data_IF_343460173580
#
_entry.id   IF_343460173580
#
_cell.length_a   1.000
_cell.length_b   1.000
_cell.length_c   1.000
_cell.angle_alpha   90.00
_cell.angle_beta   90.00
_cell.angle_gamma   90.00
#
_symmetry.space_group_name_H-M   'P 1'
#
loop_
_entity.id
_entity.type
_entity.pdbx_description
1 polymer ?
#
# COMPACT_ATOMS: atom_id res chain seq x y z
N UNK A 1 76.50 -1.64 -31.82
CA UNK A 1 75.58 -3.09 -31.73
C UNK A 1 75.77 -3.56 -30.44
N UNK A 2 74.48 -4.00 -30.58
CA UNK A 2 74.33 -4.93 -29.04
C UNK A 2 73.56 -4.28 -27.62
N UNK A 3 72.63 -4.74 -27.50
CA UNK A 3 71.46 -4.88 -27.34
C UNK A 3 70.03 -4.85 -26.45
N UNK A 4 69.01 -4.36 -26.92
CA UNK A 4 67.68 -3.77 -25.56
C UNK A 4 67.33 -5.07 -24.52
N UNK A 5 67.13 -4.69 -23.59
CA UNK A 5 66.92 -5.66 -22.53
C UNK A 5 65.71 -4.58 -22.11
N UNK A 6 64.45 -5.30 -22.39
CA UNK A 6 62.92 -5.13 -21.44
C UNK A 6 63.41 -5.75 -20.21
N UNK A 7 63.11 -5.06 -19.57
CA UNK A 7 62.95 -5.34 -17.83
C UNK A 7 61.30 -5.64 -17.83
N UNK A 8 60.71 -7.04 -17.40
CA UNK A 8 59.30 -6.92 -17.06
C UNK A 8 59.52 -6.73 -15.59
N UNK A 9 58.64 -5.86 -14.82
CA UNK A 9 58.69 -5.67 -13.48
C UNK A 9 57.20 -6.07 -13.49
N UNK A 10 56.82 -7.39 -12.93
CA UNK A 10 55.74 -7.60 -12.63
C UNK A 10 55.08 -6.89 -11.21
N UNK A 11 54.43 -5.70 -11.11
CA UNK A 11 53.37 -5.66 -9.78
C UNK A 11 52.59 -6.20 -10.31
N UNK A 12 52.45 -7.09 -8.92
CA UNK A 12 51.54 -7.80 -8.41
C UNK A 12 50.47 -6.82 -7.77
N UNK A 13 49.52 -6.28 -8.46
CA UNK A 13 48.17 -5.40 -7.50
C UNK A 13 47.01 -6.61 -6.97
N UNK A 14 47.58 -6.85 -5.47
CA UNK A 14 46.37 -7.69 -4.77
C UNK A 14 45.42 -6.51 -4.56
N UNK A 15 44.58 -6.07 -5.44
CA UNK A 15 42.89 -4.93 -5.22
C UNK A 15 42.02 -6.05 -3.69
N UNK A 16 42.58 -5.88 -2.75
CA UNK A 16 41.59 -5.93 -1.41
C UNK A 16 40.58 -5.45 -1.76
N UNK A 17 39.34 -5.88 -2.75
CA UNK A 17 38.18 -5.64 -2.69
C UNK A 17 37.72 -5.56 -0.97
N UNK A 18 37.79 -4.62 -0.35
CA UNK A 18 36.76 -4.40 0.90
C UNK A 18 35.30 -4.35 0.33
N UNK A 19 34.67 -5.05 0.09
CA UNK A 19 33.00 -4.79 -0.04
C UNK A 19 32.25 -4.38 1.28
N UNK A 20 32.24 -3.10 1.48
CA UNK A 20 31.58 -2.60 2.84
C UNK A 20 30.07 -3.60 2.75
N UNK A 21 30.58 -4.71 3.42
CA UNK A 21 29.33 -5.04 4.25
C UNK A 21 28.90 -4.05 5.27
N UNK A 22 27.71 -3.09 4.51
CA UNK A 22 27.14 -2.49 5.43
C UNK A 22 26.03 -3.31 6.23
N UNK A 23 27.02 -3.47 7.62
CA UNK A 23 26.53 -4.16 8.53
C UNK A 23 25.19 -3.42 9.24
N UNK A 24 23.93 -4.45 8.73
CA UNK A 24 22.99 -3.68 9.36
C UNK A 24 23.10 -3.55 11.20
N UNK A 25 23.17 -2.41 11.63
CA UNK A 25 23.09 -2.33 12.71
C UNK A 25 22.40 -2.47 13.72
N UNK A 26 22.50 -4.14 14.37
CA UNK A 26 21.56 -4.43 15.62
C UNK A 26 20.26 -4.36 15.96
N UNK A 27 19.43 -3.54 15.07
CA UNK A 27 17.72 -3.62 15.09
C UNK A 27 17.16 -5.08 15.52
N UNK A 28 17.96 -6.06 15.58
CA UNK A 28 16.96 -7.56 16.52
C UNK A 28 16.19 -7.04 17.58
N UNK A 29 16.20 -5.83 18.46
CA UNK A 29 15.80 -5.84 19.80
C UNK A 29 14.08 -5.47 19.84
N UNK A 30 13.65 -4.61 18.83
CA UNK A 30 12.69 -3.76 18.58
C UNK A 30 11.53 -3.93 18.45
N UNK A 31 11.45 -4.11 17.64
CA UNK A 31 9.85 -5.24 17.17
C UNK A 31 9.67 -6.50 16.65
N UNK A 32 9.16 -7.59 16.66
CA UNK A 32 8.66 -8.52 16.36
C UNK A 32 7.99 -8.92 15.02
N UNK A 33 9.09 -9.13 13.96
CA UNK A 33 8.40 -9.65 12.36
C UNK A 33 8.33 -10.95 12.33
N UNK A 34 8.19 -11.67 13.01
CA UNK A 34 7.75 -13.02 12.86
C UNK A 34 6.19 -13.22 13.55
N UNK A 35 5.62 -12.21 15.05
CA UNK A 35 4.96 -12.34 15.03
C UNK A 35 4.03 -11.19 14.64
N UNK A 36 4.26 -10.49 13.78
CA UNK A 36 3.36 -9.32 12.70
C UNK A 36 3.10 -10.24 11.41
N UNK A 37 4.21 -11.34 10.93
CA UNK A 37 3.71 -12.36 9.97
C UNK A 37 2.62 -13.29 10.26
N UNK A 38 3.01 -13.63 11.39
CA UNK A 38 1.78 -14.57 12.01
C UNK A 38 0.70 -14.13 12.31
N UNK A 39 0.43 -12.83 12.82
CA UNK A 39 -0.68 -12.02 12.64
C UNK A 39 -1.55 -12.07 10.88
N UNK A 40 -0.62 -11.51 10.25
CA UNK A 40 -1.19 -11.26 9.24
C UNK A 40 -1.56 -11.96 8.31
N UNK A 41 -0.67 -13.51 8.53
CA UNK A 41 -1.37 -14.77 7.84
C UNK A 41 -2.35 -14.94 8.65
N UNK A 42 -3.16 -15.15 10.05
CA UNK A 42 -4.23 -15.17 10.36
C UNK A 42 -5.55 -14.69 10.29
N UNK A 43 -5.07 -13.29 9.84
CA UNK A 43 -5.93 -12.31 9.54
C UNK A 43 -6.51 -12.88 7.88
N UNK A 44 -5.13 -13.27 7.21
CA UNK A 44 -5.66 -13.68 5.91
C UNK A 44 -6.30 -15.01 5.85
N UNK A 45 -5.79 -15.54 6.28
CA UNK A 45 -6.52 -16.70 6.65
C UNK A 45 -8.24 -16.96 7.17
N UNK A 46 -8.16 -16.02 7.61
CA UNK A 46 -9.54 -15.94 8.25
C UNK A 46 -10.67 -15.19 7.06
N UNK A 47 -10.17 -14.50 6.68
CA UNK A 47 -10.87 -13.31 5.44
C UNK A 47 -11.13 -14.23 4.58
N UNK A 48 -10.17 -15.13 4.06
CA UNK A 48 -10.63 -15.74 2.93
C UNK A 48 -11.50 -17.28 3.35
N UNK A 49 -11.89 -17.43 4.49
CA UNK A 49 -12.80 -18.60 4.85
C UNK A 49 -13.99 -17.79 5.64
N UNK A 50 -14.29 -16.63 5.55
CA UNK A 50 -14.84 -15.75 5.98
C UNK A 50 -16.27 -16.01 4.43
N UNK A 51 -17.36 -16.76 5.48
CA UNK A 51 -18.73 -16.49 4.24
C UNK A 51 -19.44 -15.28 3.41
N UNK A 52 -18.97 -14.11 4.00
CA UNK A 52 -18.81 -12.80 3.55
C UNK A 52 -18.16 -12.32 2.50
N UNK A 53 -16.68 -12.63 2.50
CA UNK A 53 -16.25 -12.38 1.39
C UNK A 53 -16.37 -13.70 0.49
N UNK A 54 -17.06 -14.79 0.32
CA UNK A 54 -17.04 -15.61 -0.66
C UNK A 54 -17.77 -14.71 -1.95
N UNK A 55 -16.79 -15.42 -2.84
CA UNK A 55 -17.54 -14.93 -4.39
C UNK A 55 -17.95 -15.93 -4.97
N UNK A 56 -18.53 -15.93 -6.30
CA UNK A 56 -18.65 -16.63 -6.78
C UNK A 56 -17.24 -17.37 -7.96
N UNK A 57 -17.25 -19.06 -8.43
CA UNK A 57 -16.29 -19.41 -9.12
C UNK A 57 -15.70 -20.17 -8.09
N UNK A 58 -15.67 -20.01 -6.62
CA UNK A 58 -14.75 -20.52 -5.76
C UNK A 58 -13.83 -19.20 -5.23
N UNK A 59 -14.00 -18.15 -5.30
CA UNK A 59 -13.30 -17.70 -5.06
C UNK A 59 -13.85 -16.04 -4.10
N UNK A 60 -12.86 -15.35 -3.53
CA UNK A 60 -13.22 -14.52 -2.71
C UNK A 60 -13.09 -12.97 -2.79
N UNK A 61 -13.73 -12.00 -2.17
CA UNK A 61 -13.65 -10.20 -2.53
C UNK A 61 -12.11 -10.20 -1.50
N UNK A 62 -11.27 -9.30 -2.78
CA UNK A 62 -10.18 -8.47 -1.95
C UNK A 62 -10.29 -7.35 -1.60
N UNK A 63 -10.33 -7.45 -0.12
CA UNK A 63 -10.96 -6.01 1.38
C UNK A 63 -9.20 -4.99 0.98
N UNK A 64 -9.70 -3.87 0.91
CA UNK A 64 -9.00 -2.90 0.76
C UNK A 64 -7.90 -3.03 2.15
N UNK A 65 -8.62 -2.97 3.32
CA UNK A 65 -8.17 -2.74 4.38
C UNK A 65 -7.54 -4.01 5.40
N UNK A 66 -8.00 -5.60 4.39
CA UNK A 66 -7.40 -6.58 4.98
C UNK A 66 -6.57 -7.52 4.32
N UNK A 67 -6.75 -7.79 2.70
CA UNK A 67 -6.23 -8.23 1.76
C UNK A 67 -5.52 -7.35 1.03
N UNK A 68 -5.60 -6.48 0.60
CA UNK A 68 -4.27 -5.40 0.43
C UNK A 68 -3.18 -5.32 0.85
N UNK A 69 -3.49 -5.00 2.03
CA UNK A 69 -2.02 -4.83 3.19
C UNK A 69 -1.62 -5.40 3.31
N UNK A 70 -2.32 -7.19 3.43
CA UNK A 70 -1.50 -7.87 3.58
C UNK A 70 -0.65 -8.33 2.25
N UNK A 71 -1.30 -8.25 1.08
CA UNK A 71 -0.49 -8.58 -0.32
C UNK A 71 0.61 -7.71 -0.27
N UNK A 72 0.74 -6.27 0.32
CA UNK A 72 1.58 -5.31 0.22
C UNK A 72 2.98 -5.81 1.14
N UNK A 73 2.31 -6.12 2.15
CA UNK A 73 3.26 -6.13 3.54
C UNK A 73 3.95 -7.51 3.59
N UNK A 74 3.35 -8.50 3.47
CA UNK A 74 3.98 -10.11 3.91
C UNK A 74 4.70 -10.24 2.93
N UNK A 75 5.00 -9.75 1.44
CA UNK A 75 6.14 -9.93 0.70
C UNK A 75 7.50 -9.60 1.64
N UNK A 76 7.48 -8.27 1.92
CA UNK A 76 8.17 -7.51 2.73
C UNK A 76 8.97 -7.60 3.65
N UNK A 77 8.56 -8.86 4.33
CA UNK A 77 8.79 -9.35 5.62
C UNK A 77 9.63 -10.83 5.13
N UNK A 78 9.69 -11.39 3.92
CA UNK A 78 10.68 -12.37 3.52
C UNK A 78 11.93 -12.15 3.92
N UNK A 79 12.67 -11.09 3.64
CA UNK A 79 13.85 -10.66 3.78
C UNK A 79 14.48 -11.16 5.36
N UNK A 80 13.55 -10.70 6.16
CA UNK A 80 13.46 -10.38 7.55
C UNK A 80 13.70 -12.22 8.04
N UNK A 81 12.07 -12.70 7.38
CA UNK A 81 12.20 -14.37 8.29
C UNK A 81 13.07 -14.98 7.73
N UNK A 82 14.19 -14.65 6.27
CA UNK A 82 14.59 -15.53 5.80
C UNK A 82 13.87 -16.65 4.82
N UNK A 83 12.97 -16.15 4.52
CA UNK A 83 11.97 -17.05 3.60
C UNK A 83 12.38 -16.71 2.37
N UNK A 84 12.28 -17.62 1.30
CA UNK A 84 12.75 -17.58 -0.22
C UNK A 84 11.22 -17.55 -1.02
N UNK A 85 9.89 -18.02 -0.35
CA UNK A 85 9.23 -18.16 -1.12
C UNK A 85 7.75 -17.79 -0.92
N UNK A 86 6.81 -17.11 -1.57
CA UNK A 86 5.41 -17.02 -0.64
C UNK A 86 5.13 -17.91 0.28
N UNK A 87 4.41 -17.66 1.60
CA UNK A 87 3.70 -18.17 2.72
C UNK A 87 2.59 -18.76 1.82
N UNK A 88 1.73 -20.04 2.09
CA UNK A 88 0.69 -20.39 2.20
C UNK A 88 -0.60 -19.89 1.43
N UNK A 89 -0.83 -18.29 2.51
CA UNK A 89 -1.63 -17.67 2.09
C UNK A 89 -1.36 -16.50 1.42
N UNK A 90 -0.17 -15.65 1.15
CA UNK A 90 0.05 -15.60 -0.06
C UNK A 90 -0.13 -15.89 -1.25
N UNK A 91 0.45 -17.49 -1.45
CA UNK A 91 -0.15 -18.10 -2.66
C UNK A 91 -1.57 -18.40 -3.33
N UNK A 92 -2.59 -18.60 -2.18
CA UNK A 92 -3.84 -18.49 -1.85
C UNK A 92 -4.45 -16.85 -2.72
N UNK A 93 -4.25 -15.98 -2.00
CA UNK A 93 -4.79 -14.90 -2.36
C UNK A 93 -4.09 -14.33 -3.99
N UNK A 94 -2.59 -14.76 -4.55
CA UNK A 94 -2.51 -14.89 -5.86
C UNK A 94 -3.43 -15.23 -6.35
N UNK A 95 -3.54 -16.66 -6.25
CA UNK A 95 -4.18 -17.41 -6.93
C UNK A 95 -5.69 -16.81 -7.23
N UNK A 96 -6.41 -16.80 -6.46
CA UNK A 96 -7.65 -16.17 -5.99
C UNK A 96 -7.36 -14.93 -7.12
N UNK A 97 -7.42 -13.55 -6.68
CA UNK A 97 -6.52 -12.77 -8.20
C UNK A 97 -6.33 -13.32 -9.44
N UNK A 98 -5.18 -13.91 -9.60
CA UNK A 98 -4.91 -14.43 -10.55
C UNK A 98 -6.29 -15.00 -11.79
N UNK A 99 -7.12 -16.16 -10.59
CA UNK A 99 -8.51 -16.55 -11.24
C UNK A 99 -9.49 -15.38 -11.41
N UNK A 100 -9.43 -14.55 -10.81
CA UNK A 100 -10.62 -13.47 -11.25
C UNK A 100 -10.39 -12.81 -11.99
N UNK A 101 -8.89 -12.22 -12.40
CA UNK A 101 -8.25 -11.73 -14.00
C UNK A 101 -8.60 -12.66 -14.79
N UNK A 102 -8.82 -13.92 -14.79
CA UNK A 102 -8.59 -14.56 -15.96
C UNK A 102 -9.54 -14.67 -16.36
N UNK A 103 -10.87 -15.07 -15.64
CA UNK A 103 -12.26 -15.14 -15.82
C UNK A 103 -13.13 -13.53 -15.69
N UNK A 104 -12.27 -12.77 -16.12
CA UNK A 104 -12.86 -11.32 -15.48
C UNK A 104 -14.40 -10.89 -16.66
N UNK A 105 -14.64 -11.90 -17.80
CA UNK A 105 -15.83 -11.72 -18.62
C UNK A 105 -16.87 -12.26 -17.47
N UNK A 106 -16.52 -13.60 -17.47
CA UNK A 106 -17.33 -14.36 -16.34
C UNK A 106 -17.66 -14.05 -14.72
N UNK A 107 -16.67 -13.85 -13.86
CA UNK A 107 -17.00 -13.94 -12.58
C UNK A 107 -18.10 -12.23 -12.31
N UNK A 108 -18.74 -12.42 -11.18
CA UNK A 108 -19.87 -11.80 -11.05
C UNK A 108 -19.16 -10.37 -10.30
N UNK A 109 -19.29 -8.81 -10.17
CA UNK A 109 -18.31 -8.06 -9.23
C UNK A 109 -18.65 -8.74 -8.07
N UNK A 110 -18.02 -8.31 -7.07
CA UNK A 110 -17.56 -8.62 -5.36
C UNK A 110 -18.89 -8.19 -4.79
N UNK A 111 -19.41 -7.05 -5.54
CA UNK A 111 -20.56 -6.47 -4.57
C UNK A 111 -21.66 -5.75 -6.20
N UNK A 112 -22.92 -6.68 -6.50
CA UNK A 112 -23.84 -6.71 -7.72
C UNK A 112 -25.16 -5.67 -7.29
N UNK A 113 -25.34 -5.08 -7.70
CA UNK A 113 -26.66 -3.43 -7.99
C UNK A 113 -28.15 -4.61 -7.42
N UNK A 114 -28.11 -5.86 -8.13
CA UNK A 114 -29.02 -6.95 -7.62
C UNK A 114 -29.03 -7.45 -5.71
N UNK A 115 -27.70 -7.08 -5.34
CA UNK A 115 -28.00 -7.42 -3.51
C UNK A 115 -27.69 -6.24 -3.29
N UNK A 116 -26.91 -5.25 -3.84
CA UNK A 116 -26.47 -3.70 -3.18
C UNK A 116 -27.49 -2.63 -3.55
N UNK A 117 -27.90 -2.40 -4.29
CA UNK A 117 -28.52 -1.05 -5.04
C UNK A 117 -27.77 -0.36 -6.03
N UNK A 118 -28.19 0.57 -6.78
CA UNK A 118 -27.27 0.99 -7.51
C UNK A 118 -26.44 1.72 -6.49
N UNK A 119 -25.17 2.49 -7.31
CA UNK A 119 -24.74 2.05 -8.46
C UNK A 119 -23.51 1.25 -8.34
N UNK A 120 -23.72 0.07 -6.69
CA UNK A 120 -22.60 -0.87 -6.88
C UNK A 120 -21.70 -1.73 -7.43
N UNK A 121 -22.20 -2.13 -8.96
CA UNK A 121 -21.73 -2.77 -9.74
C UNK A 121 -20.92 -2.08 -10.39
N UNK A 122 -20.61 -0.69 -10.82
CA UNK A 122 -19.88 -0.53 -11.18
C UNK A 122 -18.79 0.17 -10.11
N UNK A 123 -19.01 0.63 -9.32
CA UNK A 123 -18.40 0.62 -7.90
C UNK A 123 -17.64 -0.23 -7.97
N UNK A 124 -18.03 -1.57 -7.57
CA UNK A 124 -17.09 -2.78 -7.57
C UNK A 124 -16.48 -3.07 -8.20
N UNK A 125 -16.72 -3.29 -9.66
CA UNK A 125 -15.88 -3.36 -10.63
C UNK A 125 -14.53 -2.75 -11.15
N UNK A 126 -14.68 -0.99 -10.83
CA UNK A 126 -13.75 -0.16 -10.53
C UNK A 126 -12.47 -0.57 -9.91
N UNK A 127 -13.23 -0.85 -8.29
CA UNK A 127 -12.97 -1.08 -7.13
C UNK A 127 -11.72 -2.31 -7.71
N UNK A 128 -12.56 -3.29 -7.70
CA UNK A 128 -11.83 -4.66 -7.94
C UNK A 128 -10.44 -4.89 -8.91
N UNK A 129 -11.12 -4.30 -10.14
CA UNK A 129 -9.75 -4.02 -11.56
C UNK A 129 -8.49 -3.19 -10.88
N UNK A 130 -8.73 -2.39 -9.95
CA UNK A 130 -7.78 -1.49 -9.59
C UNK A 130 -6.98 -2.27 -8.09
N UNK A 131 -7.23 -2.80 -7.08
CA UNK A 131 -7.03 -4.12 -6.15
C UNK A 131 -6.63 -5.23 -6.60
N UNK A 132 -6.92 -5.69 -7.73
CA UNK A 132 -6.37 -6.49 -8.57
C UNK A 132 -5.05 -6.46 -9.18
N UNK A 133 -5.03 -5.14 -9.96
CA UNK A 133 -3.63 -4.88 -10.53
C UNK A 133 -2.65 -4.65 -9.53
N UNK A 134 -3.23 -3.95 -8.59
CA UNK A 134 -1.92 -3.30 -7.21
C UNK A 134 -1.62 -4.45 -6.44
N UNK A 135 -2.29 -5.70 -6.31
CA UNK A 135 -1.38 -7.02 -6.17
C UNK A 135 -0.65 -7.89 -6.76
N UNK A 136 -1.36 -7.48 -8.09
CA UNK A 136 0.22 -8.78 -9.24
C UNK A 136 0.99 -7.54 -9.64
N UNK A 137 1.11 -6.42 -9.48
CA UNK A 137 2.36 -5.48 -10.00
C UNK A 137 3.00 -5.29 -8.42
N UNK A 138 2.84 -5.39 -7.61
CA UNK A 138 3.26 -5.74 -5.96
C UNK A 138 4.40 -7.09 -6.11
N UNK A 139 3.35 -8.37 -6.41
CA UNK A 139 4.54 -9.44 -6.62
C UNK A 139 5.15 -9.55 -8.16
N UNK A 140 4.93 -8.95 -9.07
CA UNK A 140 6.11 -8.73 -10.33
C UNK A 140 7.33 -8.12 -9.89
N UNK A 141 6.96 -6.68 -9.07
CA UNK A 141 8.15 -5.84 -8.79
C UNK A 141 9.41 -6.54 -7.91
N UNK A 142 8.88 -7.69 -7.34
CA UNK A 142 9.94 -8.81 -6.75
C UNK A 142 10.33 -9.39 -7.29
N UNK A 143 10.41 -9.48 -8.96
CA UNK A 143 11.27 -10.55 -9.34
C UNK A 143 11.48 -9.34 -10.59
N UNK A 144 11.19 -8.21 -10.71
CA UNK A 144 11.23 -7.02 -11.90
C UNK A 144 10.93 -7.00 -13.18
N UNK A 145 9.74 -8.21 -12.94
CA UNK A 145 9.19 -8.98 -14.32
C UNK A 145 7.93 -8.60 -14.45
N UNK A 146 7.18 -7.95 -15.20
CA UNK A 146 5.75 -7.74 -15.51
C UNK A 146 5.32 -8.90 -16.29
N UNK A 147 4.08 -9.61 -15.68
CA UNK A 147 3.00 -10.86 -16.03
C UNK A 147 2.24 -10.77 -16.65
N UNK A 148 2.06 -11.44 -17.79
CA UNK A 148 0.48 -11.44 -18.42
C UNK A 148 -0.66 -11.28 -18.22
N UNK A 149 -0.93 -11.96 -16.55
CA UNK A 149 -1.82 -11.66 -15.64
C UNK A 149 -2.32 -10.27 -14.92
N UNK A 150 -0.54 -9.83 -14.76
CA UNK A 150 -0.80 -8.46 -14.41
C UNK A 150 -0.36 -7.55 -15.59
N UNK A 151 -0.37 -7.28 -16.55
CA UNK A 151 -1.08 -6.79 -18.07
C UNK A 151 -2.17 -6.99 -18.04
N UNK A 152 -3.11 -8.04 -18.36
CA UNK A 152 -4.29 -8.01 -18.41
C UNK A 152 -5.20 -7.84 -17.25
N UNK A 153 -4.91 -7.72 -15.71
CA UNK A 153 -5.28 -7.01 -14.69
C UNK A 153 -4.78 -5.20 -14.80
N UNK A 154 -4.00 -4.92 -15.24
CA UNK A 154 -3.46 -2.91 -15.59
C UNK A 154 -5.03 -2.86 -17.16
N UNK A 155 -4.73 -3.46 -18.23
CA UNK A 155 -5.72 -3.63 -18.95
C UNK A 155 -7.55 -3.25 -18.39
N UNK A 156 -7.97 -4.38 -17.37
CA UNK A 156 -9.01 -3.82 -16.68
C UNK A 156 -9.32 -2.45 -15.91
N UNK A 157 -8.39 -2.45 -15.50
CA UNK A 157 -8.76 -1.14 -14.75
C UNK A 157 -8.64 -0.01 -15.95
N UNK A 158 -7.66 0.42 -16.96
CA UNK A 158 -7.67 1.27 -17.68
C UNK A 158 -9.06 1.04 -18.53
N UNK A 159 -9.34 -0.22 -19.17
CA UNK A 159 -10.83 -0.15 -19.60
C UNK A 159 -12.13 0.25 -18.55
N UNK A 160 -12.06 0.90 -17.26
CA UNK A 160 -12.93 1.25 -16.54
C UNK A 160 -12.40 3.04 -16.19
N UNK A 161 -11.39 3.55 -16.64
CA UNK A 161 -11.36 4.72 -16.33
C UNK A 161 -12.03 5.67 -16.91
N UNK A 162 -12.58 6.35 -16.51
CA UNK A 162 -13.62 8.01 -16.78
C UNK A 162 -13.55 8.62 -17.94
N UNK A 163 -13.73 9.33 -18.93
CA UNK A 163 -12.65 10.38 -19.97
C UNK A 163 -13.98 11.27 -19.75
N UNK A 164 -15.03 11.49 -19.18
CA UNK A 164 -15.90 12.38 -18.36
C UNK A 164 -16.74 12.70 -17.43
N UNK A 165 -17.16 13.71 -17.21
CA UNK A 165 -17.32 14.07 -15.83
C UNK A 165 -16.64 14.50 -14.58
N UNK A 166 -17.20 14.39 -13.95
CA UNK A 166 -16.39 15.11 -12.69
C UNK A 166 -14.88 13.80 -12.14
N UNK A 167 -15.47 12.49 -12.34
CA UNK A 167 -14.47 11.56 -12.82
C UNK A 167 -13.57 11.13 -13.57
N UNK A 168 -13.52 12.08 -14.64
CA UNK A 168 -12.75 12.25 -15.85
C UNK A 168 -11.46 11.85 -15.41
N UNK A 169 -10.53 10.95 -15.51
CA UNK A 169 -9.08 10.74 -15.60
C UNK A 169 -8.96 9.34 -14.18
N UNK A 170 -10.13 9.42 -13.38
CA UNK A 170 -10.44 8.47 -12.39
C UNK A 170 -11.19 7.24 -12.32
N UNK A 171 -11.99 6.54 -11.64
CA UNK A 171 -12.29 5.55 -11.62
C UNK A 171 -13.60 5.79 -10.79
N UNK A 172 -15.02 4.73 -10.92
CA UNK A 172 -15.39 4.59 -9.76
C UNK A 172 -15.02 4.04 -8.52
N UNK A 173 -15.24 3.74 -7.50
CA UNK A 173 -14.68 3.67 -6.41
C UNK A 173 -16.15 3.19 -5.16
N UNK A 174 -15.72 1.91 -4.32
CA UNK A 174 -16.85 1.31 -3.56
C UNK A 174 -17.34 2.65 -2.73
N UNK A 175 -18.59 3.16 -2.38
CA UNK A 175 -19.16 3.58 -0.89
C UNK A 175 -19.79 3.05 -0.22
N UNK A 176 -19.28 2.41 0.94
CA UNK A 176 -20.86 1.62 1.74
C UNK A 176 -20.73 2.90 3.19
N UNK A 177 -20.34 3.92 3.20
CA UNK A 177 -20.14 4.89 3.63
C UNK A 177 -19.52 4.71 5.34
N UNK A 178 -18.49 4.18 4.87
CA UNK A 178 -17.36 3.95 6.04
C UNK A 178 -15.84 4.48 5.84
N UNK A 179 -15.92 5.31 6.29
CA UNK A 179 -14.82 5.62 6.56
C UNK A 179 -13.20 4.79 7.00
N UNK A 180 -12.02 5.06 5.97
CA UNK A 180 -11.94 6.07 5.24
C UNK A 180 -11.52 5.43 4.14
N UNK A 181 -12.36 4.04 3.43
CA UNK A 181 -11.78 3.70 2.40
C UNK A 181 -12.78 3.05 1.65
N UNK A 182 -14.18 3.14 2.13
CA UNK A 182 -15.38 2.79 1.31
C UNK A 182 -16.42 4.63 1.75
N UNK A 183 -15.75 5.16 1.08
CA UNK A 183 -16.96 6.20 1.59
C UNK A 183 -17.13 7.51 0.60
N UNK A 184 -17.69 8.56 0.90
CA UNK A 184 -17.89 9.37 -0.34
C UNK A 184 -16.52 9.58 -0.86
N UNK A 185 -15.48 10.18 -0.20
CA UNK A 185 -14.63 10.90 -0.15
C UNK A 185 -13.61 9.85 -0.66
N UNK A 186 -13.46 8.79 -0.29
CA UNK A 186 -12.33 7.97 -0.68
C UNK A 186 -11.80 7.58 -2.54
N UNK A 187 -12.51 8.18 -3.18
CA UNK A 187 -12.59 7.88 -4.43
C UNK A 187 -10.96 8.44 -5.58
N UNK A 188 -10.34 9.52 -4.37
CA UNK A 188 -8.98 10.00 -4.88
C UNK A 188 -8.00 8.94 -4.10
N UNK A 189 -8.46 8.29 -3.06
CA UNK A 189 -7.85 7.08 -2.25
C UNK A 189 -7.65 6.07 -3.33
N UNK A 190 -8.73 5.38 -4.10
CA UNK A 190 -9.09 4.25 -5.11
C UNK A 190 -7.98 4.85 -6.30
N UNK A 191 -8.06 6.20 -6.36
CA UNK A 191 -7.32 6.53 -7.89
C UNK A 191 -5.88 6.98 -7.71
N UNK A 192 -4.96 7.31 -6.27
CA UNK A 192 -4.08 6.91 -5.51
C UNK A 192 -3.45 5.32 -5.43
N UNK A 193 -4.19 4.28 -5.30
CA UNK A 193 -4.02 2.63 -5.52
C UNK A 193 -3.52 2.56 -6.72
N UNK A 194 -4.58 2.62 -8.01
CA UNK A 194 -4.72 2.69 -9.03
C UNK A 194 -3.01 3.04 -9.99
N UNK A 195 -2.89 4.27 -9.75
CA UNK A 195 -1.43 5.43 -9.69
C UNK A 195 -0.18 4.51 -9.05
N UNK A 196 -0.31 3.97 -7.78
CA UNK A 196 0.82 2.60 -7.08
C UNK A 196 0.83 1.11 -8.03
N UNK A 197 -0.20 0.51 -8.16
CA UNK A 197 -0.22 -0.36 -9.07
C UNK A 197 0.15 0.08 -10.75
N UNK A 198 0.45 1.23 -11.51
CA UNK A 198 1.15 1.49 -12.79
C UNK A 198 2.69 1.62 -12.48
N UNK A 199 2.75 2.30 -11.35
CA UNK A 199 4.35 2.89 -11.00
C UNK A 199 5.15 1.39 -10.09
N UNK A 200 4.33 0.72 -9.72
CA UNK A 200 4.97 -0.75 -8.99
C UNK A 200 5.31 -1.54 -10.71
N UNK A 201 4.62 -1.53 -11.73
CA UNK A 201 4.40 -2.54 -12.55
C UNK A 201 5.96 -2.76 -13.12
N UNK A 202 6.88 -3.52 -13.32
CA UNK A 202 7.81 -3.47 -13.85
C UNK A 202 8.44 -2.95 -15.29
N UNK A 203 9.55 -2.84 -15.50
CA UNK A 203 10.04 -2.64 -16.91
C UNK A 203 9.33 -1.07 -17.30
N UNK A 204 9.32 -0.19 -16.59
CA UNK A 204 8.97 0.96 -16.75
C UNK A 204 7.44 1.00 -17.58
N UNK A 205 6.37 0.51 -16.93
CA UNK A 205 5.36 0.44 -17.11
C UNK A 205 4.30 1.98 -17.29
N UNK A 206 4.45 2.44 -16.65
CA UNK A 206 4.23 3.97 -16.26
C UNK A 206 5.11 5.12 -17.52
N UNK A 207 5.85 4.77 -17.80
CA UNK A 207 6.70 5.26 -18.41
C UNK A 207 6.28 4.87 -20.26
N UNK A 208 5.89 3.92 -20.28
CA UNK A 208 5.48 3.41 -21.84
C UNK A 208 4.47 4.34 -22.34
N UNK A 209 4.60 4.19 -24.11
CA UNK A 209 3.98 5.91 -24.44
C UNK A 209 2.18 5.17 -24.25
N UNK A 210 1.83 4.34 -24.69
CA UNK A 210 0.56 3.43 -24.41
C UNK A 210 -0.63 3.85 -23.27
N UNK A 211 0.13 4.47 -22.48
CA UNK A 211 -0.57 4.75 -21.06
C UNK A 211 -0.54 6.07 -20.70
N UNK A 212 0.29 7.10 -21.60
CA UNK A 212 0.68 8.15 -21.64
C UNK A 212 -0.99 9.34 -21.31
N UNK A 213 -2.03 9.11 -22.29
CA UNK A 213 -2.76 10.02 -22.21
C UNK A 213 -4.06 9.65 -20.99
N UNK A 214 -3.71 8.26 -20.89
CA UNK A 214 -4.38 7.92 -19.79
C UNK A 214 -3.95 8.78 -18.64
N UNK A 215 -2.74 8.52 -18.41
CA UNK A 215 -2.25 8.71 -17.16
C UNK A 215 -1.85 10.68 -16.92
N UNK A 216 -2.07 11.59 -18.29
CA UNK A 216 -2.05 12.81 -18.22
C UNK A 216 -3.46 12.92 -17.93
N UNK A 217 -4.97 12.27 -18.16
CA UNK A 217 -6.19 12.65 -17.59
C UNK A 217 -6.26 12.23 -15.97
N UNK A 218 -5.32 11.06 -15.28
CA UNK A 218 -5.20 11.21 -13.95
C UNK A 218 -4.63 12.20 -13.24
N UNK A 219 -3.56 12.75 -14.06
CA UNK A 219 -3.10 13.86 -13.15
C UNK A 219 -4.07 14.85 -13.17
N UNK A 220 -4.53 15.45 -14.25
CA UNK A 220 -5.53 16.39 -14.42
C UNK A 220 -6.48 16.10 -13.56
N UNK A 221 -7.38 14.81 -12.81
CA UNK A 221 -7.91 14.60 -12.13
C UNK A 221 -7.24 14.91 -10.49
N UNK A 222 -6.13 14.48 -10.32
CA UNK A 222 -5.84 15.21 -9.25
C UNK A 222 -5.55 16.58 -8.76
N UNK A 223 -5.09 16.93 -10.03
CA UNK A 223 -5.23 18.68 -9.66
C UNK A 223 -6.64 19.18 -9.59
N UNK A 224 -7.42 18.50 -9.76
CA UNK A 224 -9.21 19.06 -9.47
C UNK A 224 -9.33 19.31 -8.26
N UNK A 225 -9.02 17.47 -7.89
CA UNK A 225 -9.42 17.19 -6.38
C UNK A 225 -8.83 17.42 -5.16
N UNK A 226 -7.27 17.96 -5.17
CA UNK A 226 -6.32 18.35 -4.91
C UNK A 226 -6.35 19.26 -3.47
N UNK A 227 -6.71 20.23 -3.71
CA UNK A 227 -7.16 21.40 -2.52
C UNK A 227 -8.84 21.00 -1.62
N UNK A 228 -9.14 20.79 -2.12
CA UNK A 228 -10.46 19.75 -1.41
C UNK A 228 -10.27 18.46 -0.40
N UNK A 229 -8.99 17.50 -0.76
CA UNK A 229 -9.02 16.61 -0.23
C UNK A 229 -8.39 16.91 1.84
N UNK A 230 -8.89 16.30 2.48
CA UNK A 230 -8.40 15.95 3.74
C UNK A 230 -6.85 15.36 3.93
N UNK A 231 -6.28 15.49 4.89
CA UNK A 231 -4.59 14.83 5.26
C UNK A 231 -4.49 12.99 4.79
N UNK A 232 -5.69 12.66 4.69
CA UNK A 232 -5.47 11.02 4.66
C UNK A 232 -5.41 10.73 2.70
N UNK A 233 -6.33 11.53 1.96
CA UNK A 233 -5.81 11.20 0.64
C UNK A 233 -4.83 11.98 0.05
N UNK A 234 -4.23 13.11 0.95
CA UNK A 234 -3.17 14.05 0.36
C UNK A 234 -1.48 12.92 0.54
N UNK A 235 -2.11 12.16 2.01
CA UNK A 235 -0.37 10.79 1.95
C UNK A 235 -0.93 10.04 0.96
N UNK A 236 -1.47 9.32 1.23
CA UNK A 236 -2.09 8.39 0.15
C UNK A 236 -1.46 8.96 -1.54
N UNK A 237 -1.70 10.24 -2.32
CA UNK A 237 -1.31 11.12 -3.14
C UNK A 237 0.09 11.35 -3.41
N UNK A 238 1.02 11.61 -2.05
CA UNK A 238 2.19 11.66 -1.51
C UNK A 238 2.67 10.45 -1.87
N UNK A 239 2.51 9.07 -1.40
CA UNK A 239 3.09 7.88 -1.56
C UNK A 239 2.80 7.71 -3.25
N UNK A 240 1.73 7.78 -3.75
CA UNK A 240 1.91 7.47 -5.00
C UNK A 240 2.51 8.39 -6.27
N UNK A 241 2.96 9.85 -5.73
CA UNK A 241 3.96 10.42 -6.22
C UNK A 241 5.00 9.92 -6.80
N UNK A 242 5.37 9.48 -5.30
CA UNK A 242 7.03 8.65 -5.62
C UNK A 242 7.16 7.52 -6.41
N UNK A 243 5.87 6.67 -7.32
CA UNK A 243 6.07 6.17 -7.91
C UNK A 243 5.76 6.58 -9.39
N UNK A 244 4.78 7.65 -9.65
CA UNK A 244 4.40 8.27 -10.82
C UNK A 244 4.30 9.56 -10.93
N UNK A 245 5.43 10.07 -12.03
CA UNK A 245 5.86 11.76 -11.46
C UNK A 245 4.60 12.27 -12.13
N UNK A 246 4.55 13.85 -11.79
CA UNK A 246 3.36 14.53 -12.34
C UNK A 246 2.28 14.11 -11.37
N UNK A 247 2.08 13.61 -10.56
CA UNK A 247 1.03 13.63 -9.95
C UNK A 247 0.85 14.38 -8.80
N UNK A 248 1.70 15.17 -7.95
CA UNK A 248 1.91 15.98 -7.83
C UNK A 248 3.03 17.15 -7.52
N UNK A 249 2.16 18.54 -8.00
CA UNK A 249 3.57 19.70 -8.14
C UNK A 249 4.77 19.39 -6.77
N UNK A 250 5.99 20.24 -7.14
CA UNK A 250 6.40 20.18 -6.19
C UNK A 250 6.66 20.74 -4.75
N UNK A 251 5.59 22.12 -5.12
CA UNK A 251 4.70 22.67 -3.31
C UNK A 251 3.91 22.33 -3.03
N UNK A 252 2.60 21.03 -3.79
CA UNK A 252 2.43 20.12 -3.08
C UNK A 252 2.69 19.06 -2.32
N UNK A 253 3.61 18.71 -2.59
CA UNK A 253 4.46 17.54 -2.16
C UNK A 253 5.09 17.99 -0.65
N UNK A 254 5.65 19.41 -0.72
CA UNK A 254 6.07 20.18 0.26
C UNK A 254 5.10 20.53 1.22
N UNK A 255 3.70 20.49 0.76
CA UNK A 255 2.86 21.08 1.61
C UNK A 255 2.37 19.54 2.71
N UNK A 256 2.36 18.26 1.83
CA UNK A 256 1.90 17.26 2.22
C UNK A 256 2.92 16.99 3.65
N UNK A 257 4.03 17.14 3.05
CA UNK A 257 5.11 16.66 4.11
C UNK A 257 5.17 17.51 4.90
N UNK A 258 4.93 18.82 4.96
CA UNK A 258 4.58 19.68 6.07
C UNK A 258 3.77 19.62 7.57
N UNK A 259 3.03 19.27 6.60
CA UNK A 259 1.18 18.93 7.02
C UNK A 259 1.34 17.44 8.47
N UNK A 260 2.20 16.66 7.37
CA UNK A 260 2.24 15.30 8.15
C UNK A 260 3.41 15.61 9.57
N UNK A 261 4.10 16.51 9.44
CA UNK A 261 5.18 16.67 10.51
C UNK A 261 4.58 17.51 11.78
N UNK A 262 3.67 18.82 10.93
CA UNK A 262 3.07 19.35 11.85
C UNK A 262 1.78 18.51 12.90
N UNK A 263 1.43 17.44 12.02
CA UNK A 263 0.23 16.90 13.08
C UNK A 263 0.73 15.63 13.59
N UNK A 264 2.02 15.43 13.90
CA UNK A 264 3.22 14.64 14.82
C UNK A 264 2.71 14.63 15.87
N UNK A 265 2.24 13.70 17.06
CA UNK A 265 1.88 13.73 18.32
C UNK A 265 3.69 14.13 19.25
N UNK A 266 3.41 14.50 20.59
CA UNK A 266 4.30 14.37 21.30
C UNK A 266 5.03 12.76 21.45
N UNK A 267 4.02 11.93 21.45
CA UNK A 267 4.64 10.84 21.65
C UNK A 267 5.30 10.22 20.34
N UNK A 268 5.35 10.84 19.56
CA UNK A 268 5.98 10.34 17.81
C UNK A 268 5.05 10.17 16.67
N UNK A 269 3.86 9.70 17.52
CA UNK A 269 3.15 9.01 16.51
C UNK A 269 1.84 9.82 15.81
N UNK A 270 1.34 9.34 14.92
CA UNK A 270 -0.15 9.94 14.41
C UNK A 270 -1.29 9.07 14.82
N UNK A 271 -2.30 10.12 14.49
CA UNK A 271 -3.80 9.26 14.81
C UNK A 271 -4.69 9.35 13.52
N UNK A 272 -5.31 8.53 13.39
CA UNK A 272 -6.43 8.81 12.37
C UNK A 272 -7.14 9.72 12.52
N UNK A 273 -7.98 10.00 13.79
CA UNK A 273 -8.66 10.77 13.91
C UNK A 273 -7.85 12.66 13.66
N UNK A 274 -6.77 12.36 13.61
CA UNK A 274 -6.15 14.07 13.25
C UNK A 274 -6.23 13.68 11.56
N UNK A 275 -6.31 12.86 10.72
CA UNK A 275 -6.06 12.96 9.28
C UNK A 275 -7.06 13.03 8.26
N UNK A 276 -8.37 13.56 9.04
CA UNK A 276 -9.43 14.11 8.03
C UNK A 276 -10.74 14.44 9.30
N UNK A 277 -11.71 14.93 9.09
CA UNK A 277 -12.89 14.87 9.63
C UNK A 277 -14.00 13.91 9.76
N UNK A 278 -13.82 12.64 10.64
CA UNK A 278 -14.63 11.89 10.67
C UNK A 278 -15.35 11.90 11.69
N UNK A 279 -16.50 11.20 11.49
CA UNK A 279 -17.65 10.73 12.36
C UNK A 279 -18.14 9.47 12.71
N UNK A 280 -18.37 8.67 14.05
CA UNK A 280 -18.96 7.66 14.00
C UNK A 280 -20.39 7.41 13.93
N UNK A 281 -20.95 6.98 13.11
CA UNK A 281 -22.45 6.79 12.86
C UNK A 281 -23.18 6.42 13.88
N UNK A 282 -22.71 5.80 15.11
CA UNK A 282 -23.33 5.57 16.57
C UNK A 282 -23.21 6.16 17.64
N UNK A 283 -22.50 8.13 17.19
CA UNK A 283 -22.36 9.16 18.25
C UNK A 283 -21.35 8.48 18.95
N UNK A 284 -20.58 7.23 19.09
CA UNK A 284 -19.33 7.39 20.20
C UNK A 284 -18.22 8.12 19.63
N UNK A 285 -17.39 8.44 20.59
CA UNK A 285 -16.09 9.86 20.36
C UNK A 285 -15.15 8.84 19.44
N UNK A 286 -14.19 9.56 18.69
CA UNK A 286 -12.93 8.82 17.93
C UNK A 286 -11.88 8.74 18.85
N UNK A 287 -11.30 7.45 18.41
CA UNK A 287 -10.20 7.57 19.50
C UNK A 287 -8.86 8.47 19.30
N UNK A 288 -8.45 9.46 19.71
CA UNK A 288 -7.52 10.49 19.83
C UNK A 288 -5.94 10.03 19.26
N UNK A 289 -5.85 9.26 20.28
CA UNK A 289 -4.41 8.88 20.44
C UNK A 289 -3.30 8.33 19.04
N UNK A 290 -2.36 8.15 18.83
CA UNK A 290 -1.81 7.41 18.08
C UNK A 290 -2.10 6.44 17.90
N UNK A 291 -2.10 5.40 16.70
CA UNK A 291 -2.38 4.43 16.34
C UNK A 291 -1.17 4.10 14.99
N UNK A 292 -1.96 2.32 15.02
CA UNK A 292 -0.52 1.76 14.31
C UNK A 292 -0.69 2.14 12.50
N UNK A 293 -1.97 2.45 12.42
CA UNK A 293 -2.46 2.39 10.54
C UNK A 293 -1.95 3.98 10.37
N UNK A 294 -2.29 4.95 10.45
CA UNK A 294 -1.66 6.84 10.85
C UNK A 294 -0.22 6.92 10.84
N UNK A 295 0.60 6.35 11.64
CA UNK A 295 1.84 6.51 11.98
C UNK A 295 2.80 5.44 11.18
N UNK A 296 2.01 3.89 10.59
CA UNK A 296 2.55 3.46 9.41
C UNK A 296 2.37 4.50 7.94
N UNK A 297 1.17 4.72 7.73
CA UNK A 297 1.07 5.03 6.57
C UNK A 297 1.83 6.62 6.51
N UNK A 298 1.41 7.33 7.42
CA UNK A 298 2.43 8.42 7.17
C UNK A 298 4.25 8.63 7.17
N UNK A 299 4.41 7.46 8.16
CA UNK A 299 6.11 7.17 7.86
C UNK A 299 6.83 6.90 6.95
N UNK A 300 5.31 5.93 5.78
CA UNK A 300 5.85 5.41 5.00
C UNK A 300 5.95 6.48 3.76
N UNK A 301 4.44 7.25 3.79
CA UNK A 301 4.36 8.17 2.50
C UNK A 301 5.46 9.35 3.14
N UNK A 302 6.41 9.84 3.96
CA UNK A 302 7.32 10.35 4.03
C UNK A 302 8.94 9.55 3.45
N UNK A 303 9.25 8.84 4.10
CA UNK A 303 10.19 8.42 3.27
C UNK A 303 10.15 8.06 2.08
N UNK A 304 9.05 7.64 1.39
CA UNK A 304 8.63 7.01 -0.20
C UNK A 304 8.79 8.55 -1.01
N UNK A 305 8.48 9.47 -0.16
CA UNK A 305 8.90 10.68 -0.49
C UNK A 305 10.51 11.33 -0.50
N UNK A 306 11.06 10.41 -0.03
CA UNK A 306 12.55 10.85 -0.40
C UNK A 306 12.45 11.66 1.25
N UNK A 307 12.10 11.67 2.60
CA UNK A 307 12.44 12.01 3.65
C UNK A 307 13.26 11.54 4.14
N UNK A 308 14.31 11.71 4.54
CA UNK A 308 15.56 10.84 5.12
C UNK A 308 15.06 10.30 6.72
N UNK A 309 15.53 8.99 7.14
CA UNK A 309 15.17 8.41 8.17
C UNK A 309 15.65 9.13 9.26
N UNK A 310 16.71 9.80 9.61
CA UNK A 310 17.65 10.98 10.29
C UNK A 310 16.79 11.89 10.31
N UNK A 311 15.68 12.33 9.47
CA UNK A 311 14.79 13.46 9.75
C UNK A 311 14.17 13.05 11.23
N UNK A 312 13.80 14.28 11.78
CA UNK A 312 13.26 13.85 13.34
C UNK A 312 11.77 13.42 13.71
N UNK A 313 11.51 13.64 12.44
CA UNK A 313 9.75 13.07 12.35
C UNK A 313 9.39 11.62 12.02
N UNK A 314 10.05 11.39 10.84
CA UNK A 314 10.74 10.23 10.48
C UNK A 314 11.43 9.16 11.03
N UNK A 315 12.19 9.70 11.95
CA UNK A 315 12.66 8.99 13.08
C UNK A 315 12.30 8.46 14.26
N UNK A 316 11.27 9.20 14.91
CA UNK A 316 10.34 9.07 16.24
C UNK A 316 9.16 8.41 15.80
N UNK A 317 8.27 8.65 14.23
CA UNK A 317 7.70 7.56 13.69
C UNK A 317 8.34 6.09 13.82
N UNK A 318 9.34 5.97 13.39
CA UNK A 318 9.69 4.47 12.97
C UNK A 318 9.99 3.95 14.70
N UNK A 319 10.11 5.02 15.73
CA UNK A 319 10.82 4.47 16.96
C UNK A 319 8.66 4.11 17.82
N UNK A 320 8.19 4.96 17.77
CA UNK A 320 6.88 4.34 17.70
C UNK A 320 6.44 3.34 17.17
N UNK A 321 6.98 3.19 15.90
CA UNK A 321 6.36 1.78 15.55
C UNK A 321 6.94 0.61 16.54
N UNK A 322 8.21 0.65 16.21
CA UNK A 322 8.79 -0.45 17.10
C UNK A 322 8.25 -0.88 18.83
N UNK A 323 8.29 0.19 19.32
CA UNK A 323 7.62 0.38 20.43
C UNK A 323 5.94 -0.14 20.85
N UNK A 324 5.17 0.30 19.98
CA UNK A 324 3.71 0.04 19.92
C UNK A 324 3.33 -1.34 19.26
N UNK A 325 4.16 -2.47 18.79
CA UNK A 325 3.61 -3.72 18.39
C UNK A 325 3.30 -4.37 19.80
N UNK A 326 1.99 -4.93 19.49
CA UNK A 326 1.55 -5.68 20.58
C UNK A 326 2.49 -7.41 20.83
N UNK A 327 2.85 -7.47 22.15
CA UNK A 327 4.12 -8.35 22.01
C UNK A 327 3.02 -9.75 22.07
N UNK A 328 2.08 -9.98 22.49
CA UNK A 328 1.13 -11.11 22.95
C UNK A 328 0.97 -11.35 21.65
N UNK A 329 0.07 -10.46 20.23
CA UNK A 329 -0.53 -10.85 19.49
C UNK A 329 0.39 -10.56 18.19
N UNK A 330 0.86 -9.92 18.28
CA UNK A 330 1.88 -9.43 16.90
C UNK A 330 1.64 -8.38 16.04
N UNK A 331 0.02 -7.54 16.73
CA UNK A 331 -0.16 -6.35 15.50
C UNK A 331 0.33 -5.27 16.15
N UNK A 332 -0.21 -4.05 15.17
CA UNK A 332 -0.31 -2.83 15.86
C UNK A 332 -1.51 -2.55 15.98
N UNK A 333 -2.18 -1.89 17.11
CA UNK A 333 -3.76 -1.41 17.64
C UNK A 333 -3.88 -0.38 16.60
N UNK A 334 -5.19 -0.62 16.24
CA UNK A 334 -5.72 0.81 15.50
C UNK A 334 -7.87 0.92 15.58
N UNK A 335 -8.36 1.92 15.69
CA UNK A 335 -9.66 2.03 16.21
C UNK A 335 -10.50 2.68 14.94
N UNK A 336 -11.88 1.99 14.99
CA UNK A 336 -12.77 1.90 13.87
C UNK A 336 -12.93 3.66 13.91
N UNK A 337 -13.25 4.33 12.88
CA UNK A 337 -13.51 5.57 12.51
C UNK A 337 -14.92 5.50 12.45
N UNK A 338 -16.03 4.39 11.90
CA UNK A 338 -16.96 4.40 11.58
C UNK A 338 -17.92 3.43 13.42
N UNK A 339 -17.75 3.20 13.66
CA UNK A 339 -18.18 2.86 15.03
C UNK A 339 -17.50 2.00 15.87
N UNK A 340 -17.61 2.59 17.37
CA UNK A 340 -17.56 1.75 18.33
C UNK A 340 -17.18 0.37 18.25
N UNK A 341 -15.96 -0.99 18.60
CA UNK A 341 -15.86 -1.57 18.10
C UNK A 341 -15.01 -2.56 19.19
N UNK A 342 -15.81 -3.62 19.50
CA UNK A 342 -15.07 -4.76 20.27
C UNK A 342 -13.40 -4.64 19.99
N UNK A 343 -12.46 -4.60 20.09
CA UNK A 343 -11.30 -4.84 19.64
C UNK A 343 -10.88 -6.17 19.37
N UNK A 344 -11.06 -6.97 20.12
CA UNK A 344 -10.88 -8.56 19.77
C UNK A 344 -11.70 -9.26 19.18
N UNK A 345 -13.23 -8.91 18.70
CA UNK A 345 -13.74 -8.98 18.12
C UNK A 345 -13.09 -9.48 16.30
N UNK A 346 -13.62 -9.67 15.36
CA UNK A 346 -12.91 -10.29 13.57
C UNK A 346 -13.32 -8.78 13.17
N UNK A 347 -14.23 -8.54 12.93
CA UNK A 347 -14.39 -7.08 12.30
C UNK A 347 -14.24 -5.69 13.07
N UNK A 348 -13.63 -5.98 14.52
CA UNK A 348 -13.11 -4.98 15.59
C UNK A 348 -11.42 -4.62 14.82
N UNK A 349 -11.32 -5.70 14.52
CA UNK A 349 -9.78 -5.81 14.30
C UNK A 349 -9.30 -5.47 12.22
N UNK A 350 -10.28 -4.72 11.81
CA UNK A 350 -10.07 -4.23 9.91
C UNK A 350 -8.83 -3.34 10.69
N UNK A 351 -9.19 -2.18 11.51
CA UNK A 351 -8.25 -1.38 11.11
C UNK A 351 -6.66 -1.84 11.67
N UNK A 352 -6.33 -2.37 12.64
CA UNK A 352 -5.36 -3.47 13.00
C UNK A 352 -4.84 -4.41 11.90
N UNK A 353 -5.42 -4.67 11.17
CA UNK A 353 -5.36 -5.46 9.51
C UNK A 353 -4.01 -4.89 9.29
N UNK A 354 -5.04 -3.68 8.61
CA UNK A 354 -4.08 -2.65 7.60
C UNK A 354 -2.82 -1.94 8.70
N UNK A 355 -3.56 -1.11 10.08
CA UNK A 355 -2.75 -1.15 10.85
C UNK A 355 -1.13 -1.68 10.74
N UNK A 356 -0.99 -2.82 11.19
CA UNK A 356 -0.25 -4.00 11.20
C UNK A 356 0.95 -4.11 9.48
N UNK A 357 0.12 -4.15 8.53
CA UNK A 357 0.66 -4.16 7.26
C UNK A 357 1.80 -2.71 7.42
N UNK A 358 0.87 -1.94 7.35
CA UNK A 358 1.46 -0.48 7.35
C UNK A 358 2.59 -0.16 8.33
N UNK A 359 2.82 -0.54 9.44
CA UNK A 359 3.59 -0.56 10.46
C UNK A 359 4.76 -1.71 9.74
N UNK A 360 4.49 -2.63 9.41
CA UNK A 360 5.76 -3.75 8.56
C UNK A 360 6.20 -2.79 7.57
N UNK A 361 5.72 -2.14 6.53
CA UNK A 361 5.69 -1.42 5.27
C UNK A 361 6.83 -0.31 5.47
N UNK A 362 6.50 0.26 6.90
CA UNK A 362 7.00 1.75 7.33
C UNK A 362 8.94 1.21 7.97
N UNK A 363 8.76 -0.12 8.63
CA UNK A 363 9.99 -0.60 9.54
C UNK A 363 10.65 -1.32 8.44
N UNK A 364 10.40 -1.70 7.47
CA UNK A 364 10.98 -2.86 6.09
C UNK A 364 11.05 -2.08 5.20
N UNK A 365 11.12 -1.15 4.91
CA UNK A 365 11.22 -0.20 3.66
C UNK A 365 13.22 0.04 3.30
N UNK A 366 13.34 -0.63 2.15
CA UNK A 366 14.64 -0.91 1.50
C UNK A 366 15.05 1.11 1.80
N UNK A 367 16.40 0.95 1.10
CA UNK A 367 17.37 2.19 1.63
C UNK A 367 18.33 1.85 0.20
#
# INVERSE_FOLDING_TARGET
MTAVVFFLSGCVFSALLAAGLRAWSDDQGSWNPKAAAAYLDGRAAWWMAWPNAARDHGTFCVSCHTAVPYALARPALRTALGERDPSPNEVKLLDNVVKRVTLWKDVAPFYPDQLRGLPKTSESRATEAILNALILANRDAQTGRLADDTRAALANVWALQMNTGELSGAWAWLDFHYEPWESADAKPFGAALAALAMGMAPGGYASSPDVQDNLKLLRGYFERVYGRQHTFNRLMLLWASAKVTGLLTSEQRQSVIDSAVATQQSDGGWSMASLGAWKRIDGSALDTTSDGYATGLVTLALQQAGVSRANPAVSTGLEWLRRNQNRTTGQWPASSLNKQRDPASDIGRFMSDAATAYAVLSLTQAH
#
